data_IF_890949099306
#
_entry.id   IF_890949099306
#
_cell.length_a   1.000
_cell.length_b   1.000
_cell.length_c   1.000
_cell.angle_alpha   90.00
_cell.angle_beta   90.00
_cell.angle_gamma   90.00
#
_symmetry.space_group_name_H-M   'P 1'
#
loop_
_entity.id
_entity.type
_entity.pdbx_description
1 polymer ?
#
# COMPACT_ATOMS: atom_id res chain seq x y z
N UNK A 1 -11.32 -21.73 -1.00
CA UNK A 1 -10.49 -20.70 0.50
C UNK A 1 -9.18 -21.05 1.35
N UNK A 2 -7.92 -20.96 0.92
CA UNK A 2 -6.62 -21.36 1.69
C UNK A 2 -6.48 -20.84 2.84
N UNK A 3 -7.21 -20.98 3.88
CA UNK A 3 -6.92 -20.37 5.23
C UNK A 3 -5.40 -20.64 6.05
N UNK A 4 -4.68 -21.18 5.46
CA UNK A 4 -3.57 -21.66 6.15
C UNK A 4 -2.29 -20.39 5.35
N UNK A 5 -2.26 -20.15 4.20
CA UNK A 5 -2.02 -19.42 3.30
C UNK A 5 -2.48 -17.72 3.78
N UNK A 6 -3.88 -17.61 4.07
CA UNK A 6 -3.94 -16.23 4.42
C UNK A 6 -3.71 -16.18 6.00
N UNK A 7 -3.21 -17.47 7.05
CA UNK A 7 -2.81 -17.18 8.21
C UNK A 7 -1.44 -17.11 8.00
N UNK A 8 -0.68 -17.93 7.21
CA UNK A 8 1.04 -17.04 7.54
C UNK A 8 0.87 -15.57 6.74
N UNK A 9 0.38 -14.75 5.88
CA UNK A 9 0.29 -13.71 5.57
C UNK A 9 0.25 -13.06 6.81
N UNK A 10 -0.88 -13.25 7.25
CA UNK A 10 -1.14 -12.45 8.67
C UNK A 10 0.25 -11.95 9.38
N UNK A 11 0.52 -13.26 9.39
CA UNK A 11 1.36 -13.62 10.76
C UNK A 11 3.35 -12.91 10.00
N UNK A 12 3.07 -12.49 8.86
CA UNK A 12 4.30 -11.73 8.02
C UNK A 12 3.94 -10.08 8.25
N UNK A 13 2.73 -9.93 8.32
CA UNK A 13 2.12 -8.86 8.30
C UNK A 13 2.60 -7.54 9.62
N UNK A 14 3.10 -6.88 9.93
CA UNK A 14 3.32 -5.55 10.65
C UNK A 14 2.13 -5.59 11.47
N UNK A 15 0.92 -5.71 11.16
CA UNK A 15 -0.29 -5.49 11.96
C UNK A 15 -0.64 -6.76 12.84
N UNK A 16 0.12 -8.01 12.15
CA UNK A 16 -0.09 -9.23 13.01
C UNK A 16 1.11 -10.09 13.78
N UNK A 17 1.71 -10.00 13.42
CA UNK A 17 3.27 -10.41 13.26
C UNK A 17 3.18 -10.86 14.64
N UNK A 18 2.63 -10.02 15.99
CA UNK A 18 3.39 -10.12 16.90
C UNK A 18 2.04 -11.03 18.16
N UNK A 19 0.76 -10.90 17.10
CA UNK A 19 -0.04 -11.18 17.89
C UNK A 19 -0.38 -12.46 18.38
N UNK A 20 -0.99 -13.09 19.47
CA UNK A 20 -1.02 -14.59 19.61
C UNK A 20 -1.79 -15.66 18.74
N UNK A 21 -1.06 -16.42 18.01
CA UNK A 21 -2.38 -17.23 17.19
C UNK A 21 -3.40 -17.77 17.63
N UNK A 22 -4.16 -17.81 18.78
CA UNK A 22 -5.17 -18.01 19.52
C UNK A 22 -6.15 -17.37 19.00
N UNK A 23 -5.94 -15.50 19.24
CA UNK A 23 -6.47 -14.55 18.87
C UNK A 23 -6.64 -14.00 16.91
N UNK A 24 -5.59 -14.82 16.36
CA UNK A 24 -5.89 -14.42 14.57
C UNK A 24 -6.62 -15.85 14.41
N UNK A 25 -6.67 -16.51 15.12
CA UNK A 25 -7.78 -17.81 15.11
C UNK A 25 -9.30 -17.17 14.91
N UNK A 26 -9.26 -16.79 16.14
CA UNK A 26 -10.85 -16.15 16.97
C UNK A 26 -11.34 -15.47 15.50
N UNK A 27 -10.54 -14.09 15.29
CA UNK A 27 -10.42 -12.99 14.58
C UNK A 27 -11.14 -13.86 12.86
N UNK A 28 -10.08 -14.39 12.81
CA UNK A 28 -10.27 -15.78 11.37
C UNK A 28 -11.92 -16.66 11.03
N UNK A 29 -12.08 -16.90 12.31
CA UNK A 29 -13.33 -18.03 12.83
C UNK A 29 -14.84 -16.87 11.98
N UNK A 30 -14.70 -15.72 12.44
CA UNK A 30 -15.93 -14.97 12.24
C UNK A 30 -15.78 -14.10 11.15
N UNK A 31 -14.33 -14.31 10.36
CA UNK A 31 -14.39 -13.13 8.95
C UNK A 31 -15.18 -13.57 7.74
N UNK A 32 -15.18 -13.01 6.70
CA UNK A 32 -15.48 -13.67 5.15
C UNK A 32 -14.58 -13.22 4.62
N UNK A 33 -14.25 -14.49 3.61
CA UNK A 33 -13.08 -14.32 2.70
C UNK A 33 -13.98 -13.97 1.34
N UNK A 34 -13.42 -13.06 0.80
CA UNK A 34 -13.76 -12.41 -0.72
C UNK A 34 -12.60 -12.20 -1.61
N UNK A 35 -12.64 -12.58 -2.70
CA UNK A 35 -12.27 -12.54 -4.26
C UNK A 35 -12.64 -10.80 -4.85
N UNK A 36 -12.00 -10.43 -5.12
CA UNK A 36 -12.54 -8.56 -6.12
C UNK A 36 -11.36 -8.75 -7.22
N UNK A 37 -12.21 -8.37 -8.31
CA UNK A 37 -11.59 -7.81 -9.46
C UNK A 37 -11.69 -6.99 -8.97
N UNK A 38 -10.00 -6.54 -10.38
CA UNK A 38 -9.61 -5.27 -10.43
C UNK A 38 -10.74 -4.06 -11.33
N UNK A 39 -10.59 -2.99 -10.01
CA UNK A 39 -11.56 -2.02 -9.97
C UNK A 39 -13.12 -2.30 -9.49
N UNK A 40 -13.30 -3.16 -8.47
CA UNK A 40 -14.18 -3.72 -7.15
C UNK A 40 -14.07 -2.57 -6.30
N UNK A 41 -15.14 -1.53 -5.36
CA UNK A 41 -14.53 -1.11 -4.37
C UNK A 41 -14.75 -2.37 -3.17
N UNK A 42 -13.62 -2.20 -2.86
CA UNK A 42 -13.14 -3.30 -1.77
C UNK A 42 -13.15 -2.84 0.06
N UNK A 43 -13.15 -1.14 0.22
CA UNK A 43 -13.60 -0.60 1.39
C UNK A 43 -13.96 0.70 1.13
N UNK A 44 -14.86 0.81 1.87
CA UNK A 44 -15.38 2.54 2.35
C UNK A 44 -15.74 2.53 3.68
N UNK A 45 -16.30 3.65 4.51
CA UNK A 45 -15.86 4.12 5.47
C UNK A 45 -17.72 3.81 5.76
N UNK A 46 -18.74 3.25 5.13
CA UNK A 46 -19.65 3.03 5.58
C UNK A 46 -19.51 1.49 6.00
N UNK A 47 -18.47 0.54 5.64
CA UNK A 47 -18.78 -0.73 6.02
C UNK A 47 -18.43 -0.81 7.40
N UNK A 48 -19.19 -2.09 7.90
CA UNK A 48 -19.10 -2.44 9.44
C UNK A 48 -17.68 -3.52 9.80
N UNK A 49 -16.83 -3.76 8.84
CA UNK A 49 -15.32 -4.94 8.79
C UNK A 49 -14.23 -4.16 8.55
N UNK A 50 -13.03 -4.47 9.18
CA UNK A 50 -12.04 -3.77 8.97
C UNK A 50 -11.79 -4.97 7.38
N UNK A 51 -10.72 -4.90 6.63
CA UNK A 51 -10.64 -5.59 5.29
C UNK A 51 -9.05 -5.84 5.53
N UNK A 52 -8.78 -7.07 5.49
CA UNK A 52 -7.25 -7.69 5.87
C UNK A 52 -7.16 -8.02 4.52
N UNK A 53 -5.92 -7.44 3.20
CA UNK A 53 -5.41 -7.52 2.17
C UNK A 53 -4.56 -8.76 2.18
N UNK A 54 -4.72 -10.26 1.79
CA UNK A 54 -4.10 -11.19 1.92
C UNK A 54 -3.11 -11.53 0.21
N UNK A 55 -3.61 -10.79 -0.49
CA UNK A 55 -3.14 -10.57 -1.93
C UNK A 55 -3.68 -9.40 -3.04
N UNK A 56 -2.79 -8.69 -3.51
CA UNK A 56 -3.25 -8.08 -4.79
C UNK A 56 -3.19 -6.32 -4.26
N UNK A 57 -3.01 -5.29 -4.73
CA UNK A 57 -2.83 -3.71 -4.35
C UNK A 57 -4.60 -3.17 -4.43
N UNK A 58 -4.41 -2.08 -3.83
CA UNK A 58 -5.22 -1.25 -3.61
C UNK A 58 -4.76 0.40 -4.07
N UNK A 59 -5.95 0.80 -4.72
CA UNK A 59 -5.62 2.32 -4.82
C UNK A 59 -6.68 2.67 -3.95
N UNK A 60 -5.92 3.73 -3.45
CA UNK A 60 -6.28 4.82 -2.26
C UNK A 60 -6.87 6.26 -3.05
N UNK A 61 -8.51 6.35 -2.38
CA UNK A 61 -8.79 7.25 -3.06
C UNK A 61 -9.67 8.76 -2.39
N UNK A 62 -8.91 9.50 -2.21
CA UNK A 62 -9.34 10.63 -1.67
C UNK A 62 -10.87 11.28 -2.28
N UNK A 63 -11.97 11.30 -1.31
CA UNK A 63 -13.48 11.83 -1.52
C UNK A 63 -13.05 13.01 -1.37
N UNK A 64 -13.11 14.03 -2.82
CA UNK A 64 -12.48 15.65 -2.77
C UNK A 64 -14.54 16.30 -3.22
N UNK A 65 -14.49 17.81 -2.97
CA UNK A 65 -15.63 18.02 -3.71
C UNK A 65 -16.09 17.73 -5.06
N UNK A 66 -15.29 17.27 -5.93
CA UNK A 66 -15.02 17.55 -7.62
C UNK A 66 -15.03 16.05 -7.68
N UNK A 67 -14.81 15.19 -6.97
CA UNK A 67 -14.72 13.49 -7.14
C UNK A 67 -13.96 12.63 -6.26
N UNK A 68 -13.51 11.50 -7.20
CA UNK A 68 -12.50 10.61 -6.32
C UNK A 68 -11.67 10.69 -7.08
N UNK A 69 -10.30 10.89 -6.20
CA UNK A 69 -8.39 11.36 -6.61
C UNK A 69 -7.88 9.90 -6.05
N UNK A 70 -7.13 9.53 -7.18
CA UNK A 70 -6.48 8.11 -6.07
C UNK A 70 -4.86 8.87 -5.62
N UNK A 71 -4.69 8.88 -4.42
CA UNK A 71 -3.38 9.76 -3.89
C UNK A 71 -2.24 8.51 -3.45
N UNK A 72 -2.98 7.26 -3.63
CA UNK A 72 -1.84 6.51 -2.95
C UNK A 72 -2.19 4.95 -3.86
N UNK A 73 -1.14 4.15 -2.84
CA UNK A 73 -1.81 2.53 -3.25
C UNK A 73 -1.26 2.05 -1.70
N UNK A 74 -2.02 1.16 -1.78
CA UNK A 74 -1.57 0.03 -0.70
C UNK A 74 -1.26 -1.76 -1.18
N UNK A 75 -0.57 -2.17 -0.78
CA UNK A 75 -0.33 -3.68 -1.09
C UNK A 75 -0.17 -4.68 -0.08
N UNK A 76 -0.88 -5.70 -0.50
CA UNK A 76 -0.60 -6.61 0.44
C UNK A 76 0.75 -7.09 1.27
N UNK A 77 0.93 -7.49 2.60
CA UNK A 77 -0.17 -7.47 3.48
C UNK A 77 -0.69 -6.46 4.20
N UNK A 78 -1.72 -6.19 3.98
CA UNK A 78 -2.54 -4.68 4.45
C UNK A 78 -3.74 -4.53 5.27
N UNK A 79 -3.94 -3.76 6.32
CA UNK A 79 -5.18 -4.00 7.03
C UNK A 79 -5.51 -2.41 6.65
N UNK A 80 -7.04 -2.45 5.77
CA UNK A 80 -7.84 -1.39 5.27
C UNK A 80 -9.25 -0.98 6.50
N UNK A 81 -9.44 0.07 6.58
CA UNK A 81 -10.81 0.23 7.67
C UNK A 81 -9.99 0.76 8.98
N UNK A 82 -8.57 1.04 9.32
CA UNK A 82 -8.04 1.22 10.48
C UNK A 82 -9.06 1.93 11.67
N UNK A 83 -9.49 3.39 10.95
CA UNK A 83 -10.57 3.97 11.05
C UNK A 83 -11.92 3.68 11.45
N UNK A 84 -12.24 2.24 10.95
CA UNK A 84 -13.75 1.55 11.71
C UNK A 84 -13.45 1.46 13.27
N UNK A 85 -12.50 1.54 14.03
CA UNK A 85 -12.10 0.82 14.92
C UNK A 85 -12.73 2.32 15.97
N UNK A 86 -12.96 3.59 15.52
CA UNK A 86 -12.76 4.87 16.85
C UNK A 86 -14.56 4.39 16.68
N UNK A 87 -14.97 4.62 17.66
CA UNK A 87 -16.14 4.64 18.76
C UNK A 87 -16.79 6.69 17.86
N UNK A 88 -16.38 7.43 18.33
CA UNK A 88 -16.81 8.83 17.85
C UNK A 88 -16.04 8.68 16.47
N UNK A 89 -16.85 9.29 15.50
CA UNK A 89 -16.36 9.57 13.91
C UNK A 89 -16.82 10.69 13.66
N UNK A 90 -15.75 11.54 12.77
CA UNK A 90 -15.72 13.05 12.06
C UNK A 90 -16.02 12.87 10.57
N UNK A 91 -15.74 13.72 10.13
CA UNK A 91 -16.11 14.28 8.73
C UNK A 91 -14.76 13.86 8.13
N UNK A 92 -13.66 13.35 8.54
CA UNK A 92 -12.39 12.96 8.41
C UNK A 92 -12.39 11.48 8.36
N UNK A 93 -13.18 10.61 8.68
CA UNK A 93 -13.34 9.51 8.81
C UNK A 93 -13.64 8.60 7.26
N UNK A 94 -14.64 9.42 6.73
CA UNK A 94 -15.08 9.24 5.13
C UNK A 94 -14.22 9.93 3.97
N UNK A 95 -13.17 9.94 4.34
CA UNK A 95 -12.01 10.29 3.44
C UNK A 95 -11.62 9.48 2.27
N UNK A 96 -11.30 8.10 2.70
CA UNK A 96 -10.50 7.44 1.93
C UNK A 96 -11.09 6.37 1.42
N UNK A 97 -11.90 6.25 0.38
CA UNK A 97 -12.29 4.57 -0.37
C UNK A 97 -10.99 3.99 -1.12
N UNK A 98 -11.01 2.66 -0.67
CA UNK A 98 -10.23 1.67 -1.36
C UNK A 98 -10.49 1.09 -2.85
N UNK A 99 -9.82 1.00 -3.91
CA UNK A 99 -10.17 0.15 -5.03
C UNK A 99 -9.28 -0.89 -5.48
N UNK A 100 -9.64 -2.01 -6.32
CA UNK A 100 -8.50 -2.59 -6.34
C UNK A 100 -7.85 -2.74 -7.91
N UNK A 101 -6.59 -2.61 -7.85
CA UNK A 101 -5.45 -2.04 -8.73
C UNK A 101 -5.59 -3.68 -9.69
N UNK A 102 -5.59 -4.61 -8.76
CA UNK A 102 -5.46 -5.97 -9.42
C UNK A 102 -6.50 -6.66 -9.02
N UNK A 103 -6.58 -8.67 -9.05
CA UNK A 103 -7.41 -9.49 -8.27
C UNK A 103 -6.77 -9.68 -6.78
N UNK A 104 -7.87 -8.96 -5.97
CA UNK A 104 -7.45 -9.30 -4.76
C UNK A 104 -7.89 -9.97 -3.70
N UNK A 105 -7.43 -10.84 -2.96
CA UNK A 105 -8.14 -11.86 -2.05
C UNK A 105 -8.15 -11.32 -0.49
N UNK A 106 -9.31 -11.22 -0.47
CA UNK A 106 -9.13 -10.46 1.44
C UNK A 106 -10.19 -10.92 1.93
N UNK A 107 -9.86 -10.25 3.70
CA UNK A 107 -10.45 -11.18 4.43
C UNK A 107 -11.42 -9.89 5.14
N UNK A 108 -12.78 -9.95 5.36
CA UNK A 108 -13.35 -8.95 5.91
C UNK A 108 -13.52 -9.28 7.72
N UNK A 109 -12.76 -8.88 7.81
CA UNK A 109 -13.47 -8.71 9.75
C UNK A 109 -14.00 -8.02 10.44
N UNK A 110 -15.12 -8.63 11.17
CA UNK A 110 -15.88 -8.06 12.17
C UNK A 110 -15.66 -7.45 13.16
N UNK A 111 -15.67 -5.66 13.02
CA UNK A 111 -15.44 -4.90 13.80
C UNK A 111 -15.45 -5.12 15.22
N UNK A 112 -16.84 -5.57 15.56
CA UNK A 112 -17.20 -6.15 16.86
C UNK A 112 -16.27 -7.41 17.52
N UNK A 113 -15.49 -8.57 16.76
CA UNK A 113 -14.61 -9.28 16.51
C UNK A 113 -13.15 -8.69 16.91
N UNK A 114 -12.70 -7.65 16.41
CA UNK A 114 -11.80 -7.68 16.29
C UNK A 114 -11.76 -6.08 17.83
N UNK A 115 -12.23 -5.62 17.85
CA UNK A 115 -12.72 -4.66 18.94
C UNK A 115 -12.57 -5.96 20.24
N UNK A 116 -13.93 -6.57 20.59
CA UNK A 116 -13.66 -7.73 21.60
C UNK A 116 -12.23 -8.45 22.24
N UNK A 117 -11.34 -8.89 21.15
CA UNK A 117 -10.79 -9.27 20.99
C UNK A 117 -10.06 -8.65 21.95
N UNK A 118 -9.69 -6.94 21.40
CA UNK A 118 -8.88 -6.33 22.16
C UNK A 118 -8.81 -5.51 23.49
N UNK A 119 -10.66 -5.93 23.77
CA UNK A 119 -11.28 -5.34 25.08
C UNK A 119 -10.83 -6.66 26.20
N UNK A 120 -10.56 -7.63 25.60
CA UNK A 120 -10.27 -9.46 26.59
C UNK A 120 -8.69 -9.14 26.39
N UNK A 121 -7.88 -9.14 25.20
CA UNK A 121 -6.63 -8.69 25.91
C UNK A 121 -6.04 -7.31 25.60
N UNK A 122 -6.22 -6.49 26.56
CA UNK A 122 -5.32 -5.44 26.36
C UNK A 122 -3.65 -5.46 26.19
N UNK A 123 -3.45 -5.94 25.77
CA UNK A 123 -1.83 -5.97 25.29
C UNK A 123 -1.86 -5.75 24.07
N UNK A 124 -3.05 -6.39 23.11
CA UNK A 124 -3.38 -6.24 21.66
C UNK A 124 -3.38 -4.56 21.28
N UNK A 125 -3.97 -4.08 22.37
CA UNK A 125 -3.75 -2.39 22.09
C UNK A 125 -2.40 -1.66 21.96
N UNK A 126 -1.43 -2.03 22.63
CA UNK A 126 -0.44 -1.62 22.44
C UNK A 126 0.97 -2.34 21.14
N UNK A 127 0.15 -3.50 21.07
CA UNK A 127 0.95 -4.21 19.47
C UNK A 127 -0.15 -3.87 17.97
N UNK A 128 -1.09 -3.41 18.34
CA UNK A 128 -1.96 -2.42 17.75
C UNK A 128 -1.35 -1.45 17.23
N UNK A 129 -1.29 -0.23 18.10
CA UNK A 129 -0.45 1.30 18.20
C UNK A 129 0.63 1.23 17.79
N UNK A 130 1.78 0.12 18.13
CA UNK A 130 2.75 0.11 17.69
C UNK A 130 3.13 -0.19 16.01
N UNK A 131 2.22 -0.91 15.78
CA UNK A 131 1.77 -1.02 13.74
C UNK A 131 1.23 0.09 13.31
N UNK A 132 0.04 1.15 14.38
CA UNK A 132 -0.53 2.42 14.02
C UNK A 132 0.83 3.27 13.64
N UNK A 133 1.32 3.47 14.33
CA UNK A 133 2.48 4.18 14.54
C UNK A 133 3.60 4.48 13.54
N UNK A 134 3.91 2.70 13.23
CA UNK A 134 4.82 2.65 12.14
C UNK A 134 4.47 3.05 10.80
N UNK A 135 2.99 2.60 10.32
CA UNK A 135 2.25 3.13 9.11
C UNK A 135 1.95 4.52 9.16
N UNK A 136 1.67 5.52 10.48
CA UNK A 136 2.04 6.89 10.72
C UNK A 136 2.56 7.23 10.29
N UNK A 137 4.10 6.67 10.03
CA UNK A 137 5.21 7.33 9.40
C UNK A 137 5.59 7.24 8.36
N UNK A 138 5.30 5.94 7.88
CA UNK A 138 5.31 6.04 6.49
C UNK A 138 4.20 6.76 5.58
N UNK A 139 2.99 7.01 6.33
CA UNK A 139 2.41 7.97 5.53
C UNK A 139 2.57 9.31 5.89
N UNK A 140 3.67 9.94 6.84
CA UNK A 140 4.05 11.12 6.97
C UNK A 140 5.14 11.58 5.88
N UNK A 141 6.09 10.22 6.00
CA UNK A 141 7.55 10.43 4.88
C UNK A 141 6.54 10.85 3.62
N UNK A 142 5.71 9.73 2.90
CA UNK A 142 5.09 9.67 1.62
C UNK A 142 4.17 11.51 1.76
N UNK A 143 3.84 11.69 2.27
CA UNK A 143 2.92 13.41 2.39
C UNK A 143 4.05 14.11 2.54
N UNK A 144 5.33 13.94 2.88
CA UNK A 144 6.09 14.67 2.86
C UNK A 144 6.96 14.90 1.79
N UNK A 145 7.22 13.82 1.52
CA UNK A 145 7.76 13.10 -0.04
C UNK A 145 7.13 13.85 -1.05
N UNK A 146 5.99 13.92 -1.14
CA UNK A 146 4.64 14.36 -2.06
C UNK A 146 4.84 16.25 -2.14
N UNK A 147 5.08 16.55 -1.26
CA UNK A 147 5.37 17.98 -0.83
C UNK A 147 6.62 18.55 -0.90
N UNK A 148 7.39 18.24 -0.53
CA UNK A 148 8.73 18.84 -0.62
C UNK A 148 9.81 17.60 -1.56
N UNK A 149 9.76 16.91 -1.92
CA UNK A 149 10.48 16.27 -2.87
C UNK A 149 10.93 16.33 -3.82
N UNK A 150 11.59 16.07 -4.60
CA UNK A 150 11.91 16.34 -6.26
C UNK A 150 10.78 15.45 -7.12
N UNK A 151 9.95 15.38 -8.15
CA UNK A 151 9.60 14.54 -8.19
C UNK A 151 9.68 13.79 -8.79
N UNK A 152 11.24 13.41 -9.56
CA UNK A 152 12.10 12.29 -9.54
C UNK A 152 12.10 11.00 -8.76
N UNK A 153 12.44 11.75 -7.04
CA UNK A 153 11.99 11.01 -5.57
C UNK A 153 11.14 10.33 -5.48
N UNK A 154 9.64 10.72 -6.02
CA UNK A 154 8.30 10.73 -5.84
C UNK A 154 7.87 9.14 -6.69
N UNK A 155 8.71 9.57 -8.10
CA UNK A 155 8.77 8.74 -8.83
C UNK A 155 9.04 7.19 -8.29
N UNK A 156 10.83 7.00 -8.27
CA UNK A 156 11.19 6.33 -7.88
C UNK A 156 10.71 5.36 -6.32
N UNK A 157 10.07 6.25 -5.78
CA UNK A 157 9.28 5.75 -4.25
C UNK A 157 8.06 5.30 -4.68
N UNK A 158 7.11 5.35 -5.51
CA UNK A 158 6.03 5.30 -6.06
C UNK A 158 6.37 3.40 -6.76
N UNK A 159 7.87 3.50 -7.79
CA UNK A 159 8.15 2.58 -8.67
C UNK A 159 8.38 1.42 -7.38
N UNK A 160 9.62 1.83 -6.54
CA UNK A 160 9.57 1.13 -5.80
C UNK A 160 8.87 0.01 -4.41
N UNK A 161 7.79 1.40 -3.60
CA UNK A 161 6.98 0.32 -3.57
C UNK A 161 5.67 -0.73 -4.24
N UNK A 162 5.64 -0.23 -5.41
CA UNK A 162 4.82 -1.19 -6.78
C UNK A 162 5.68 -2.18 -6.76
N UNK A 163 7.21 -2.23 -6.86
CA UNK A 163 8.14 -3.48 -7.12
C UNK A 163 7.91 -4.41 -6.06
N UNK A 164 7.96 -3.50 -4.90
CA UNK A 164 7.88 -4.53 -3.40
C UNK A 164 6.48 -5.60 -3.66
N UNK A 165 5.93 -4.76 -4.16
CA UNK A 165 4.19 -5.54 -4.16
C UNK A 165 3.75 -6.50 -4.97
N UNK A 166 4.79 -6.14 -6.28
CA UNK A 166 4.46 -6.95 -7.85
C UNK A 166 5.30 -8.53 -7.24
N UNK A 167 4.20 -9.50 -6.56
CA UNK A 167 5.22 -10.71 -6.13
C UNK A 167 5.61 -11.55 -7.85
N UNK A 168 6.43 -10.90 -8.88
CA UNK A 168 6.14 -11.10 -10.05
C UNK A 168 7.58 -10.99 -10.02
N UNK A 169 8.46 -11.07 -9.05
CA UNK A 169 10.23 -11.96 -8.81
C UNK A 169 9.90 -12.93 -8.85
N UNK A 170 10.11 -13.83 -10.43
CA UNK A 170 10.31 -14.59 -10.56
C UNK A 170 11.30 -15.46 -9.89
N UNK A 171 11.92 -16.20 -9.21
CA UNK A 171 12.69 -16.80 -8.42
C UNK A 171 13.92 -16.67 -9.58
N UNK A 172 15.14 -16.36 -8.97
CA UNK A 172 16.19 -15.71 -10.15
C UNK A 172 16.21 -15.21 -11.74
N UNK A 173 15.06 -14.16 -11.36
CA UNK A 173 14.99 -13.03 -12.55
C UNK A 173 15.45 -12.02 -12.09
N UNK A 174 16.80 -11.00 -13.02
CA UNK A 174 16.62 -9.58 -12.25
C UNK A 174 16.33 -8.99 -13.12
N UNK A 175 15.27 -9.37 -13.98
CA UNK A 175 13.54 -8.10 -14.33
C UNK A 175 12.72 -8.18 -13.59
N UNK A 176 11.74 -7.56 -13.30
CA UNK A 176 10.34 -7.23 -12.77
C UNK A 176 9.61 -6.71 -13.55
N UNK A 177 8.31 -6.98 -13.83
CA UNK A 177 7.26 -6.15 -14.98
C UNK A 177 6.25 -5.30 -13.46
N UNK A 178 6.55 -4.08 -13.99
CA UNK A 178 5.39 -3.12 -13.10
C UNK A 178 3.85 -2.83 -13.97
N UNK A 179 3.00 -3.32 -13.69
CA UNK A 179 1.67 -3.17 -14.50
C UNK A 179 0.76 -2.07 -14.01
N UNK A 180 1.53 -1.05 -14.12
CA UNK A 180 1.40 0.71 -13.48
C UNK A 180 1.46 1.70 -15.39
N UNK A 181 0.62 2.47 -15.22
CA UNK A 181 0.74 3.87 -16.73
C UNK A 181 1.32 4.25 -16.03
N UNK A 182 1.69 5.59 -17.10
CA UNK A 182 2.41 6.64 -16.45
C UNK A 182 1.45 7.52 -15.99
N UNK A 183 0.04 7.45 -16.30
CA UNK A 183 -0.92 8.52 -16.12
C UNK A 183 -1.01 8.15 -14.30
N UNK A 184 -0.81 7.17 -14.05
CA UNK A 184 -1.63 6.59 -12.72
C UNK A 184 -0.10 7.16 -12.22
N UNK A 185 1.37 6.75 -12.59
CA UNK A 185 2.74 7.41 -12.00
C UNK A 185 2.14 9.11 -11.56
N UNK A 186 1.65 9.60 -12.56
CA UNK A 186 1.67 10.83 -12.68
C UNK A 186 0.57 10.89 -11.50
N UNK A 187 -0.84 10.77 -11.26
CA UNK A 187 -1.80 11.13 -10.58
C UNK A 187 -1.12 10.61 -8.69
N UNK A 188 -0.38 9.40 -8.62
CA UNK A 188 -0.01 9.42 -7.27
C UNK A 188 1.44 10.17 -6.90
N UNK A 189 2.10 10.87 -7.79
CA UNK A 189 3.36 11.74 -7.33
C UNK A 189 2.67 13.15 -7.85
N UNK A 190 1.50 13.57 -7.93
CA UNK A 190 0.75 14.98 -8.12
C UNK A 190 1.99 15.54 -9.19
N UNK A 191 1.92 14.75 -10.34
CA UNK A 191 2.92 15.97 -10.91
C UNK A 191 2.03 15.74 -12.88
N UNK A 192 2.66 16.10 -13.10
CA UNK A 192 2.67 16.17 -14.95
C UNK A 192 2.56 15.06 -15.40
N UNK A 193 1.99 14.29 -16.80
CA UNK A 193 2.26 13.28 -17.65
C UNK A 193 3.58 13.25 -17.75
N UNK A 194 3.99 14.30 -18.47
CA UNK A 194 4.55 14.81 -19.42
C UNK A 194 6.27 15.01 -18.55
N UNK A 195 6.34 15.42 -16.95
CA UNK A 195 7.52 15.61 -16.04
C UNK A 195 7.62 14.34 -15.73
N UNK A 196 6.44 13.26 -15.57
CA UNK A 196 6.97 11.32 -15.44
C UNK A 196 7.54 10.64 -16.10
N UNK A 197 7.39 11.52 -17.87
CA UNK A 197 7.63 10.56 -18.97
C UNK A 197 9.39 10.65 -18.91
N UNK A 198 9.60 12.47 -18.57
CA UNK A 198 10.82 12.86 -18.57
C UNK A 198 11.89 12.19 -17.69
N UNK A 199 11.28 11.66 -16.64
CA UNK A 199 11.92 10.89 -15.34
C UNK A 199 11.96 9.51 -15.69
N UNK A 200 10.91 8.90 -16.00
CA UNK A 200 11.06 7.80 -16.75
C UNK A 200 12.40 7.22 -17.87
N UNK A 201 12.43 8.21 -18.98
CA UNK A 201 13.44 8.27 -19.60
C UNK A 201 14.68 8.30 -19.33
N UNK A 202 15.18 9.29 -18.27
CA UNK A 202 15.93 9.34 -17.49
C UNK A 202 16.57 7.85 -16.74
N UNK A 203 15.81 7.45 -16.35
CA UNK A 203 15.80 6.34 -15.86
C UNK A 203 16.16 4.82 -16.41
N UNK A 204 15.29 5.59 -17.73
CA UNK A 204 15.84 4.33 -19.08
C UNK A 204 16.76 4.41 -19.48
N UNK A 205 17.80 5.62 -19.21
CA UNK A 205 18.73 5.88 -19.93
C UNK A 205 20.29 5.57 -18.87
N UNK A 206 19.45 5.77 -17.58
CA UNK A 206 20.62 5.19 -16.18
C UNK A 206 20.46 3.52 -16.07
N UNK A 207 19.77 2.73 -17.28
CA UNK A 207 19.72 1.10 -17.23
C UNK A 207 18.83 1.05 -15.79
N UNK A 208 18.12 1.44 -15.35
CA UNK A 208 17.45 1.17 -13.77
C UNK A 208 16.01 0.16 -14.65
N UNK A 209 15.56 0.71 -15.56
CA UNK A 209 14.29 0.18 -16.38
C UNK A 209 13.94 0.43 -17.78
N UNK A 210 13.01 -0.16 -18.26
CA UNK A 210 12.60 0.28 -19.93
C UNK A 210 10.68 0.31 -19.29
N UNK A 211 10.75 1.70 -20.19
CA UNK A 211 8.93 2.10 -20.08
C UNK A 211 8.34 1.64 -21.39
N UNK A 212 7.21 0.55 -21.40
CA UNK A 212 6.34 0.18 -22.53
C UNK A 212 4.86 0.81 -22.06
N UNK A 213 3.90 0.55 -22.89
CA UNK A 213 3.15 1.24 -22.73
C UNK A 213 2.15 0.37 -21.82
N UNK A 214 1.65 0.73 -20.27
CA UNK A 214 0.69 0.61 -19.50
C UNK A 214 1.84 -0.44 -18.37
N UNK A 215 3.16 -0.73 -18.97
CA UNK A 215 4.04 -1.53 -18.14
C UNK A 215 5.25 -0.87 -18.22
N UNK A 216 6.36 -1.21 -17.18
CA UNK A 216 7.63 -0.78 -16.69
C UNK A 216 7.77 -1.76 -16.46
N UNK A 217 9.16 -2.12 -16.95
CA UNK A 217 10.67 -3.52 -16.62
C UNK A 217 12.01 -2.97 -15.94
N UNK A 218 11.43 -3.01 -15.18
CA UNK A 218 13.01 -2.83 -13.66
C UNK A 218 14.19 -4.04 -14.33
N UNK A 219 14.77 -3.51 -14.94
CA UNK A 219 15.97 -3.99 -15.75
C UNK A 219 16.99 -4.64 -14.90
N UNK A 220 17.34 -4.09 -13.81
CA UNK A 220 18.22 -4.58 -12.76
C UNK A 220 17.59 -3.52 -11.17
N UNK A 221 16.67 -5.16 -10.71
CA UNK A 221 15.94 -4.97 -9.28
C UNK A 221 17.25 -4.94 -8.21
N UNK A 222 18.12 -4.98 -8.58
CA UNK A 222 19.07 -4.32 -7.08
C UNK A 222 19.73 -3.19 -7.23
N UNK A 223 20.52 -2.85 -8.39
CA UNK A 223 20.42 -1.35 -8.50
C UNK A 223 19.43 -0.63 -8.74
N UNK A 224 18.15 -0.74 -9.23
CA UNK A 224 16.93 0.08 -8.77
C UNK A 224 16.75 0.13 -7.26
N UNK A 225 16.46 -1.49 -6.75
CA UNK A 225 16.27 -0.65 -5.10
C UNK A 225 17.64 -0.47 -4.53
N UNK A 226 19.01 -0.02 -5.04
CA UNK A 226 19.99 0.60 -4.02
C UNK A 226 19.44 1.93 -4.17
N UNK A 227 19.40 2.63 -5.51
CA UNK A 227 19.36 3.27 -6.34
C UNK A 227 18.12 4.15 -5.34
N UNK A 228 16.55 3.32 -5.56
CA UNK A 228 15.64 4.06 -4.52
C UNK A 228 16.12 4.29 -2.89
N UNK A 229 16.64 3.60 -1.97
CA UNK A 229 17.37 3.68 -1.06
C UNK A 229 18.09 4.70 -0.19
N UNK A 230 19.09 5.12 -1.83
CA UNK A 230 20.01 6.07 -1.52
C UNK A 230 18.89 7.40 -1.26
N UNK A 231 18.00 7.38 -2.58
CA UNK A 231 17.09 9.02 -2.72
C UNK A 231 16.06 8.89 -1.37
N UNK A 232 16.44 7.82 -0.65
CA UNK A 232 15.50 7.84 0.63
C UNK A 232 16.35 8.40 2.05
N UNK A 233 17.43 7.76 2.29
CA UNK A 233 18.36 8.19 2.93
C UNK A 233 19.11 9.60 2.84
N UNK A 234 19.16 10.26 1.45
CA UNK A 234 19.47 11.21 1.35
C UNK A 234 19.09 12.47 1.50
N UNK A 235 18.97 12.90 3.21
CA UNK A 235 18.09 14.20 3.49
C UNK A 235 19.27 14.96 3.54
N UNK A 236 20.20 14.96 2.61
CA UNK A 236 21.21 15.84 2.57
C UNK A 236 21.45 15.97 0.74
N UNK A 237 21.19 16.94 -0.12
CA UNK A 237 21.65 17.52 -1.03
C UNK A 237 20.25 18.52 -1.70
N UNK A 238 19.91 19.56 -0.49
CA UNK A 238 19.66 20.72 -1.52
C UNK A 238 20.74 21.34 -2.17
N UNK A 239 20.96 20.92 -3.22
CA UNK A 239 22.13 21.55 -4.07
C UNK A 239 22.18 21.41 -5.47
N UNK A 240 20.79 21.94 -6.05
CA UNK A 240 21.36 21.93 -7.55
C UNK A 240 20.12 22.89 -8.00
N UNK A 241 20.19 23.98 -7.44
CA UNK A 241 19.88 24.76 -8.29
C UNK A 241 18.61 25.05 -9.49
#
# INVERSE_FOLDING_TARGET
>A
MNTLLTRQVMRSSIWFRNWPTTVLENLLSGSQYRIYKKGDLIYEDSSSHLVFLVSGAVWLNVRTAVGREKFGMMFSPALLGVSQILEQRDLLDSLCDCVCADECLAVLIPRKTFVSSMQTNPLLWQLFTESLIYHQREWLALGFGLHTGPVRRRVLWTLYKFSRSSGNTKAGSSTLSLDISQEEIAAITQSSRQYVNRVLQQLEREGLLRAGYKKLEVVDTEAFSMMCRNAFSSADEASEH
#
